data_IF_632160711457
#
_entry.id   IF_632160711457
#
_cell.length_a   1.000
_cell.length_b   1.000
_cell.length_c   1.000
_cell.angle_alpha   90.00
_cell.angle_beta   90.00
_cell.angle_gamma   90.00
#
_symmetry.space_group_name_H-M   'P 1'
#
loop_
_entity.id
_entity.type
_entity.pdbx_description
1 polymer ?
#
# COMPACT_ATOMS: atom_id res chain seq x y z
N UNK A 1 -15.77 -6.59 -77.13
CA UNK A 1 -16.25 -6.12 -75.94
C UNK A 1 -16.01 -7.28 -74.66
N UNK A 2 -14.32 -7.19 -74.00
CA UNK A 2 -14.02 -7.85 -73.13
C UNK A 2 -13.64 -7.01 -72.15
N UNK A 3 -14.66 -7.09 -70.88
CA UNK A 3 -13.85 -6.19 -69.78
C UNK A 3 -12.57 -6.81 -68.65
N UNK A 4 -11.79 -6.37 -68.72
CA UNK A 4 -10.14 -7.24 -68.05
C UNK A 4 -11.12 -7.09 -66.66
N UNK A 5 -10.97 -8.28 -65.50
CA UNK A 5 -11.24 -8.28 -64.21
C UNK A 5 -10.04 -8.06 -63.85
N UNK A 6 -9.72 -6.75 -63.11
CA UNK A 6 -8.09 -6.68 -62.29
C UNK A 6 -8.57 -7.04 -61.03
N UNK A 7 -7.67 -8.15 -60.84
CA UNK A 7 -7.29 -8.92 -59.58
C UNK A 7 -6.75 -8.33 -58.26
N UNK A 8 -7.29 -7.42 -57.74
CA UNK A 8 -6.96 -6.86 -56.50
C UNK A 8 -6.36 -7.65 -55.61
N UNK A 9 -4.79 -7.46 -55.23
CA UNK A 9 -4.19 -8.13 -54.28
C UNK A 9 -4.40 -7.55 -53.59
N UNK A 10 -5.22 -8.09 -52.47
CA UNK A 10 -5.10 -7.69 -50.96
C UNK A 10 -3.59 -8.08 -50.17
N UNK A 11 -4.02 -6.81 -49.21
CA UNK A 11 -2.49 -6.56 -48.44
C UNK A 11 -2.33 -7.99 -48.02
N UNK A 12 -0.94 -9.10 -48.69
CA UNK A 12 -0.03 -9.66 -48.02
C UNK A 12 -0.10 -9.19 -46.27
N UNK A 13 -0.46 -9.70 -45.67
CA UNK A 13 -0.56 -9.58 -44.39
C UNK A 13 0.96 -10.67 -43.83
N UNK A 14 2.20 -10.14 -44.55
CA UNK A 14 3.85 -10.52 -44.07
C UNK A 14 3.61 -11.39 -42.46
N UNK A 15 3.44 -12.57 -41.70
CA UNK A 15 3.46 -12.40 -40.65
C UNK A 15 5.14 -12.61 -40.52
N UNK A 16 5.34 -11.68 -40.25
CA UNK A 16 6.61 -10.87 -39.14
C UNK A 16 6.53 -12.13 -38.24
N UNK A 17 7.15 -13.43 -37.76
CA UNK A 17 7.02 -14.12 -36.52
C UNK A 17 8.43 -13.16 -35.50
N UNK A 18 8.05 -11.96 -35.20
CA UNK A 18 9.44 -11.35 -34.85
C UNK A 18 10.82 -12.02 -34.01
N UNK A 19 11.20 -12.28 -34.84
CA UNK A 19 12.67 -11.78 -33.36
C UNK A 19 12.29 -9.97 -33.00
N UNK A 20 11.77 -10.29 -31.68
CA UNK A 20 12.30 -9.29 -30.69
C UNK A 20 13.51 -8.90 -30.75
N UNK A 21 13.69 -7.38 -31.49
CA UNK A 21 15.12 -6.85 -31.35
C UNK A 21 14.96 -7.05 -30.16
N UNK A 22 16.72 -7.10 -29.75
CA UNK A 22 17.26 -7.19 -28.91
C UNK A 22 17.24 -6.12 -27.57
N UNK A 23 16.99 -4.71 -28.55
CA UNK A 23 16.74 -3.28 -27.64
C UNK A 23 15.31 -3.09 -27.74
N UNK A 24 14.31 -4.04 -27.96
CA UNK A 24 12.94 -4.16 -27.30
C UNK A 24 12.81 -4.99 -26.35
N UNK A 25 13.75 -6.32 -26.07
CA UNK A 25 14.10 -6.60 -24.93
C UNK A 25 14.56 -5.68 -24.07
N UNK A 26 15.62 -5.01 -24.40
CA UNK A 26 16.16 -4.16 -23.51
C UNK A 26 15.17 -3.20 -23.06
N UNK A 27 14.63 -2.39 -23.78
CA UNK A 27 13.91 -1.22 -23.21
C UNK A 27 12.52 -2.07 -22.63
N UNK A 28 12.03 -3.17 -22.86
CA UNK A 28 11.46 -3.44 -21.66
C UNK A 28 11.81 -4.11 -20.74
N UNK A 29 12.99 -4.96 -20.55
CA UNK A 29 13.75 -5.04 -18.81
C UNK A 29 14.18 -3.83 -18.22
N UNK A 30 14.01 -2.68 -18.82
CA UNK A 30 14.47 -1.59 -18.10
C UNK A 30 12.80 -0.60 -17.37
N UNK A 31 12.32 -1.11 -18.44
CA UNK A 31 10.54 -0.39 -17.78
C UNK A 31 10.22 -1.20 -17.06
N UNK A 32 10.67 -2.75 -16.44
CA UNK A 32 10.03 -3.47 -15.61
C UNK A 32 10.75 -2.95 -14.05
N UNK A 33 12.24 -2.81 -14.54
CA UNK A 33 13.28 -2.99 -13.62
C UNK A 33 12.94 -1.42 -13.03
N UNK A 34 12.32 -0.19 -13.42
CA UNK A 34 12.10 0.70 -13.05
C UNK A 34 10.48 0.88 -12.57
N UNK A 35 9.61 0.05 -12.74
CA UNK A 35 8.65 -0.31 -11.75
C UNK A 35 8.90 -1.01 -10.97
N UNK A 36 9.52 -1.77 -10.86
CA UNK A 36 10.23 -2.70 -9.82
C UNK A 36 10.63 -1.64 -8.95
N UNK A 37 11.97 -0.99 -8.94
CA UNK A 37 12.36 -0.24 -8.04
C UNK A 37 10.95 0.88 -7.62
N UNK A 38 10.44 1.80 -8.02
CA UNK A 38 9.21 2.63 -7.25
C UNK A 38 8.32 1.21 -6.46
N UNK A 39 8.17 0.63 -6.71
CA UNK A 39 7.59 -0.80 -5.74
C UNK A 39 8.24 -0.72 -4.22
N UNK A 40 9.40 -1.03 -4.62
CA UNK A 40 10.51 -1.59 -3.61
C UNK A 40 10.58 -0.19 -3.11
N UNK A 41 10.52 1.31 -3.60
CA UNK A 41 10.74 2.66 -2.26
C UNK A 41 9.31 2.39 -1.93
N UNK A 42 8.27 2.28 -1.98
CA UNK A 42 7.16 2.80 -1.95
C UNK A 42 6.76 1.23 -0.19
N UNK A 43 7.92 0.03 -0.39
CA UNK A 43 7.56 -1.11 0.40
C UNK A 43 8.46 -0.39 1.39
N UNK A 44 9.60 -0.62 1.29
CA UNK A 44 10.92 -0.20 2.43
C UNK A 44 10.50 1.23 2.81
N UNK A 45 9.77 2.31 2.28
CA UNK A 45 9.30 3.97 3.30
C UNK A 45 7.80 2.96 4.02
N UNK A 46 7.03 2.36 3.24
CA UNK A 46 5.46 1.59 4.37
C UNK A 46 6.42 1.51 5.57
N UNK A 47 6.99 0.44 5.40
CA UNK A 47 7.71 -0.90 6.50
C UNK A 47 8.57 0.35 7.68
N UNK A 48 9.64 1.21 7.84
CA UNK A 48 10.39 1.79 7.99
C UNK A 48 9.58 3.09 9.02
N UNK A 49 8.25 3.38 8.32
CA UNK A 49 7.56 4.68 8.94
C UNK A 49 6.30 3.86 9.47
N UNK A 50 5.31 3.12 9.13
CA UNK A 50 4.06 2.13 9.67
C UNK A 50 4.80 1.27 10.84
N UNK A 51 6.01 0.69 11.13
CA UNK A 51 6.10 -0.02 12.32
C UNK A 51 6.11 0.83 13.23
N UNK A 52 7.39 2.14 13.11
CA UNK A 52 7.18 2.71 14.77
C UNK A 52 6.05 3.04 14.75
N UNK A 53 5.31 3.75 14.18
CA UNK A 53 3.90 4.38 14.04
C UNK A 53 2.59 3.51 14.74
N UNK A 54 2.64 2.16 14.07
CA UNK A 54 2.19 0.99 14.45
C UNK A 54 2.17 1.00 16.06
N UNK A 55 3.67 1.14 16.77
CA UNK A 55 3.77 0.45 18.05
C UNK A 55 3.66 1.60 18.73
N UNK A 56 3.31 3.20 18.38
CA UNK A 56 3.20 4.12 19.41
C UNK A 56 1.83 4.17 19.42
N UNK A 57 0.86 3.89 18.27
CA UNK A 57 -0.20 3.82 18.35
C UNK A 57 -1.18 2.42 19.62
N UNK A 58 -0.06 1.50 19.02
CA UNK A 58 -0.15 0.50 20.03
C UNK A 58 -0.47 0.53 21.95
N UNK A 59 0.95 1.40 22.00
CA UNK A 59 1.22 1.88 23.32
C UNK A 59 -0.21 2.50 23.77
N UNK A 60 -0.44 4.17 22.53
CA UNK A 60 -1.72 4.53 23.13
C UNK A 60 -2.57 4.08 23.33
N UNK A 61 -3.40 2.20 22.50
CA UNK A 61 -4.85 1.81 22.60
C UNK A 61 -4.22 0.97 23.95
N UNK A 62 -3.48 1.04 24.55
CA UNK A 62 -2.79 0.43 25.94
C UNK A 62 -3.12 1.28 27.34
N UNK A 63 -3.06 2.05 26.92
CA UNK A 63 -2.88 3.53 27.82
C UNK A 63 -4.44 3.74 28.42
N UNK A 64 -4.74 4.32 29.91
CA UNK A 64 -5.19 4.67 30.91
C UNK A 64 -6.22 5.79 30.01
N UNK A 65 -5.77 6.31 28.83
CA UNK A 65 -6.19 7.73 28.77
C UNK A 65 -7.42 7.34 27.66
N UNK A 66 -8.73 7.28 28.48
CA UNK A 66 -9.95 6.72 27.50
C UNK A 66 -10.45 7.40 26.06
N UNK A 67 -9.53 8.91 26.19
CA UNK A 67 -10.38 9.74 24.72
C UNK A 67 -9.29 9.18 23.66
N UNK A 68 -7.94 8.90 24.42
CA UNK A 68 -6.79 8.51 23.15
C UNK A 68 -7.17 7.12 22.90
N UNK A 69 -7.58 6.23 23.73
CA UNK A 69 -7.76 4.83 23.32
C UNK A 69 -8.82 4.75 22.32
N UNK A 70 -9.61 5.56 22.45
CA UNK A 70 -11.58 5.66 21.89
C UNK A 70 -10.97 6.15 20.30
N UNK A 71 -9.98 7.70 20.17
CA UNK A 71 -9.76 8.30 18.91
C UNK A 71 -8.81 6.51 18.10
N UNK A 72 -8.04 6.12 18.59
CA UNK A 72 -6.89 5.05 18.14
C UNK A 72 -7.94 3.89 17.52
N UNK A 73 -8.96 3.70 18.68
CA UNK A 73 -9.86 2.10 17.55
C UNK A 73 -10.42 2.62 16.56
N UNK A 74 -11.22 4.39 16.58
CA UNK A 74 -11.85 4.08 15.61
C UNK A 74 -11.19 4.17 13.91
N UNK A 75 -9.94 4.83 14.46
CA UNK A 75 -8.65 4.95 13.32
C UNK A 75 -8.36 3.71 12.72
N UNK A 76 -8.36 2.65 14.03
CA UNK A 76 -8.05 1.13 13.41
C UNK A 76 -9.15 0.67 13.51
N UNK A 77 -10.24 1.28 12.97
CA UNK A 77 -11.45 0.66 12.38
C UNK A 77 -11.69 0.96 11.11
N UNK A 78 -11.61 1.96 11.09
CA UNK A 78 -11.61 2.86 9.42
C UNK A 78 -10.98 2.07 8.60
N UNK A 79 -9.38 2.38 9.00
CA UNK A 79 -8.31 2.15 7.84
C UNK A 79 -8.25 0.49 7.53
N UNK A 80 -8.73 -0.12 8.97
CA UNK A 80 -8.74 -1.99 8.40
C UNK A 80 -10.39 -2.36 7.85
N UNK A 81 -11.31 -1.38 8.33
CA UNK A 81 -12.45 -1.63 7.58
C UNK A 81 -12.47 -1.28 6.42
N UNK A 82 -11.93 -0.77 5.30
CA UNK A 82 -11.95 0.17 4.21
C UNK A 82 -10.82 -0.40 3.23
N UNK A 83 -11.59 -0.90 1.99
CA UNK A 83 -10.03 -1.17 1.50
C UNK A 83 -8.98 -0.14 0.87
N UNK A 84 -8.30 -0.45 0.72
CA UNK A 84 -6.58 0.11 0.63
C UNK A 84 -6.57 1.09 -0.41
N UNK A 85 -7.31 0.48 -1.86
CA UNK A 85 -7.46 1.00 -3.15
C UNK A 85 -8.57 2.30 -2.92
N UNK A 86 -9.59 2.11 -2.11
CA UNK A 86 -10.32 3.36 -1.94
C UNK A 86 -9.59 4.49 -1.06
N UNK A 87 -9.16 4.24 -0.19
CA UNK A 87 -7.91 5.30 0.86
C UNK A 87 -7.25 5.52 -0.44
N UNK A 88 -6.15 5.07 -1.19
CA UNK A 88 -5.37 5.64 -2.46
C UNK A 88 -6.30 6.40 -3.30
N UNK A 89 -7.02 6.20 -3.81
CA UNK A 89 -8.04 6.95 -4.92
C UNK A 89 -8.55 8.24 -3.79
N UNK A 90 -9.43 8.24 -2.70
CA UNK A 90 -9.18 9.30 -1.74
C UNK A 90 -8.42 10.35 -1.60
N UNK A 91 -7.32 10.18 -1.30
CA UNK A 91 -5.99 10.43 -0.95
C UNK A 91 -5.69 11.23 -2.25
N UNK A 92 -5.59 10.85 -3.32
CA UNK A 92 -4.73 11.00 -4.68
C UNK A 92 -6.04 12.19 -5.32
N UNK A 93 -7.32 11.52 -5.60
CA UNK A 93 -8.37 12.05 -6.44
C UNK A 93 -9.26 12.87 -4.92
N UNK A 94 -9.62 12.71 -4.39
CA UNK A 94 -10.24 13.43 -3.56
C UNK A 94 -10.11 14.46 -2.59
N UNK A 95 -8.92 14.87 -1.63
CA UNK A 95 -8.25 15.17 -1.18
C UNK A 95 -7.87 16.78 -1.92
N UNK A 96 -7.77 16.69 -3.53
CA UNK A 96 -7.45 17.94 -4.79
C UNK A 96 -8.83 18.80 -4.34
N UNK A 97 -9.80 18.08 -3.99
CA UNK A 97 -11.43 18.97 -4.30
C UNK A 97 -11.43 19.94 -3.13
N UNK A 98 -10.67 19.66 -2.17
CA UNK A 98 -10.39 20.32 -0.38
C UNK A 98 -9.34 21.42 -1.09
N UNK A 99 -8.62 21.56 -2.40
CA UNK A 99 -7.31 22.03 -2.23
C UNK A 99 -5.88 21.85 -1.81
N UNK A 100 -6.05 20.42 -1.20
CA UNK A 100 -5.11 19.07 -0.51
C UNK A 100 -4.32 18.96 -1.52
N UNK A 101 -3.32 19.11 -2.75
CA UNK A 101 -2.75 18.42 -3.59
C UNK A 101 -1.36 17.44 -3.38
N UNK A 102 -1.51 16.08 -3.64
CA UNK A 102 -0.16 15.47 -3.67
C UNK A 102 0.38 15.04 -4.46
N UNK A 103 1.60 14.47 -4.93
CA UNK A 103 2.33 14.24 -5.89
C UNK A 103 1.97 12.81 -5.96
N UNK A 104 1.98 11.61 -6.87
CA UNK A 104 1.46 10.26 -6.91
C UNK A 104 1.99 9.87 -6.11
N UNK A 105 3.26 9.68 -5.86
CA UNK A 105 4.40 9.28 -4.87
C UNK A 105 4.14 9.55 -3.59
N UNK A 106 3.75 10.82 -3.23
CA UNK A 106 3.31 11.18 -1.94
C UNK A 106 1.60 10.89 -1.64
N UNK A 107 1.00 10.52 -2.16
CA UNK A 107 -0.36 9.93 -2.04
C UNK A 107 -0.06 8.57 -1.68
N UNK A 108 0.58 7.68 -2.64
CA UNK A 108 0.97 6.61 -2.00
C UNK A 108 1.86 6.34 -0.85
N UNK A 109 2.66 7.01 -0.14
CA UNK A 109 3.68 6.59 0.50
C UNK A 109 2.67 6.99 1.95
N UNK A 110 1.78 8.27 1.98
CA UNK A 110 0.97 8.74 3.28
C UNK A 110 -0.18 7.48 3.57
N UNK A 111 -0.66 6.64 2.23
CA UNK A 111 -1.46 6.41 2.23
C UNK A 111 -1.65 4.99 2.73
N UNK A 112 -0.25 4.34 2.03
CA UNK A 112 0.32 2.58 2.68
C UNK A 112 0.44 3.12 4.19
N UNK A 113 1.07 4.28 4.44
CA UNK A 113 2.02 4.70 5.64
C UNK A 113 1.11 4.37 6.94
N UNK A 114 0.12 5.04 6.71
CA UNK A 114 -1.60 5.08 7.42
C UNK A 114 -2.12 3.74 7.77
N UNK A 115 -2.33 3.34 6.67
CA UNK A 115 -2.95 2.02 6.50
C UNK A 115 -2.70 1.01 7.34
N UNK A 116 -1.03 0.74 6.88
CA UNK A 116 -0.20 0.05 7.69
C UNK A 116 -0.26 -0.27 9.27
N UNK A 117 0.09 1.12 9.28
CA UNK A 117 0.13 1.19 10.86
C UNK A 117 -0.92 0.80 11.64
N UNK A 118 -2.29 0.97 10.96
CA UNK A 118 -3.05 0.53 11.46
C UNK A 118 -3.51 -0.98 12.01
N UNK A 119 -2.85 -1.72 10.61
CA UNK A 119 -2.78 -3.04 10.99
C UNK A 119 -1.58 -3.74 11.97
N UNK A 120 -0.08 -2.68 11.87
CA UNK A 120 0.74 -3.07 13.11
C UNK A 120 0.19 -2.57 14.75
N UNK A 121 -0.63 -1.36 14.45
CA UNK A 121 -1.14 -1.28 15.69
C UNK A 121 -1.81 -2.54 16.22
N UNK A 122 -2.90 -3.30 15.70
CA UNK A 122 -3.43 -4.24 16.03
C UNK A 122 -2.44 -5.91 16.11
N UNK A 123 -1.75 -5.79 15.57
CA UNK A 123 -0.63 -6.69 15.59
C UNK A 123 0.00 -6.70 17.17
N UNK A 124 0.45 -5.81 17.43
CA UNK A 124 1.28 -5.06 18.64
C UNK A 124 0.70 -5.31 19.87
N UNK A 125 -0.43 -4.87 19.77
CA UNK A 125 -1.99 -4.79 20.84
C UNK A 125 -1.76 -5.95 21.18
N UNK A 126 -2.44 -6.90 20.03
CA UNK A 126 -3.01 -8.77 20.20
C UNK A 126 -1.47 -9.25 20.69
N UNK A 127 -0.46 -8.99 20.50
CA UNK A 127 0.41 -9.53 20.93
C UNK A 127 1.03 -9.46 21.98
N UNK A 128 1.03 -8.94 22.47
CA UNK A 128 1.69 -7.69 24.09
C UNK A 128 0.12 -8.30 24.94
N UNK A 129 -1.36 -8.02 24.36
CA UNK A 129 -2.22 -8.73 25.28
C UNK A 129 -2.14 -10.29 25.38
N UNK A 130 -1.58 -11.11 24.37
CA UNK A 130 -1.51 -12.54 24.76
C UNK A 130 -0.73 -12.94 25.41
N UNK A 131 0.03 -12.20 26.17
CA UNK A 131 0.78 -12.61 27.24
C UNK A 131 0.49 -13.56 28.57
N UNK A 132 -0.11 -14.55 29.37
CA UNK A 132 -0.57 -14.80 29.87
C UNK A 132 -0.24 -13.50 31.25
N UNK A 133 -1.46 -13.55 32.20
CA UNK A 133 -1.40 -12.46 33.51
C UNK A 133 -0.59 -13.42 34.25
N UNK A 134 -0.44 -14.00 34.63
CA UNK A 134 0.60 -14.89 35.47
C UNK A 134 1.71 -14.37 35.33
N UNK A 135 1.71 -14.25 34.56
CA UNK A 135 3.91 -14.26 33.79
C UNK A 135 4.03 -12.47 34.51
N UNK A 136 2.98 -11.52 34.61
CA UNK A 136 2.79 -10.40 35.19
C UNK A 136 2.65 -10.20 37.18
N UNK A 137 1.91 -11.46 37.16
CA UNK A 137 2.13 -11.74 39.06
C UNK A 137 3.16 -12.47 39.40
N UNK A 138 3.84 -13.02 38.61
CA UNK A 138 4.87 -14.16 38.69
C UNK A 138 5.94 -12.69 38.81
N UNK A 139 5.95 -12.17 38.32
CA UNK A 139 7.16 -10.90 38.31
C UNK A 139 6.82 -9.52 39.41
N UNK A 140 5.70 -9.82 39.82
CA UNK A 140 5.42 -8.79 41.06
C UNK A 140 5.92 -9.24 42.20
N UNK A 141 5.18 -10.99 42.12
CA UNK A 141 5.85 -11.84 43.23
C UNK A 141 7.59 -11.51 43.58
N UNK A 142 8.22 -11.59 42.73
CA UNK A 142 10.04 -11.58 42.64
C UNK A 142 9.97 -10.00 43.23
N UNK A 143 9.43 -9.27 43.28
CA UNK A 143 9.35 -7.58 43.56
C UNK A 143 10.04 -6.61 42.24
N UNK A 144 9.92 -7.39 41.18
CA UNK A 144 9.92 -7.05 39.63
C UNK A 144 9.27 -5.76 39.63
N UNK A 145 9.41 -4.60 39.03
CA UNK A 145 8.80 -3.47 38.70
C UNK A 145 8.47 -3.45 37.39
N UNK A 146 7.32 -2.46 37.12
CA UNK A 146 6.68 -2.94 35.99
C UNK A 146 7.47 -2.54 34.55
N UNK A 147 8.63 -1.60 34.33
CA UNK A 147 9.53 -1.37 33.45
C UNK A 147 10.26 -2.90 33.45
N UNK A 148 11.07 -2.95 34.59
CA UNK A 148 11.69 -4.78 34.68
C UNK A 148 11.07 -6.03 34.02
N UNK A 149 9.62 -6.18 34.16
CA UNK A 149 8.47 -6.71 33.85
C UNK A 149 8.75 -7.19 32.19
N UNK A 150 8.38 -5.74 32.15
CA UNK A 150 7.84 -5.35 30.28
C UNK A 150 9.02 -5.69 29.64
N UNK A 151 10.28 -5.11 29.97
CA UNK A 151 11.52 -5.47 29.49
C UNK A 151 12.22 -6.73 28.84
N UNK A 152 11.77 -7.42 30.42
CA UNK A 152 12.96 -8.92 30.71
C UNK A 152 11.93 -10.26 30.57
N UNK A 153 10.69 -10.14 30.75
CA UNK A 153 9.55 -11.19 30.36
C UNK A 153 8.62 -10.70 29.46
N UNK A 154 7.83 -9.93 29.36
CA UNK A 154 6.70 -9.56 28.62
C UNK A 154 7.29 -9.16 27.17
N UNK A 155 7.93 -8.07 26.56
CA UNK A 155 8.46 -8.11 25.32
C UNK A 155 8.97 -9.23 24.76
N UNK A 156 9.81 -9.77 25.20
CA UNK A 156 11.07 -11.08 24.20
C UNK A 156 9.99 -12.10 24.16
N UNK A 157 8.32 -12.32 24.84
CA UNK A 157 7.89 -13.17 24.58
C UNK A 157 6.69 -12.65 23.88
N UNK A 158 6.09 -11.75 23.83
CA UNK A 158 5.36 -10.90 22.57
C UNK A 158 6.12 -10.91 21.84
N UNK A 159 7.14 -10.65 21.49
CA UNK A 159 7.95 -10.59 19.56
C UNK A 159 7.73 -12.06 19.14
N UNK A 160 7.91 -12.79 19.98
CA UNK A 160 7.47 -14.21 19.34
C UNK A 160 6.05 -14.61 18.81
N UNK A 161 5.37 -13.62 19.19
CA UNK A 161 4.23 -13.42 18.61
C UNK A 161 3.48 -13.19 17.95
N UNK A 162 4.44 -11.69 17.93
CA UNK A 162 4.72 -10.60 16.89
C UNK A 162 5.13 -10.94 15.73
N UNK A 163 5.82 -11.65 15.49
CA UNK A 163 7.14 -11.55 14.32
C UNK A 163 6.07 -12.04 12.99
N UNK A 164 5.74 -13.23 12.93
CA UNK A 164 4.67 -14.33 11.63
C UNK A 164 3.48 -13.33 11.64
N UNK A 165 2.89 -12.66 12.22
CA UNK A 165 1.60 -11.45 11.97
C UNK A 165 2.31 -10.36 11.19
N UNK A 166 3.62 -10.02 11.52
CA UNK A 166 4.21 -8.88 10.66
C UNK A 166 4.69 -9.71 9.82
N UNK A 167 5.12 -10.39 9.38
CA UNK A 167 6.06 -11.40 8.07
C UNK A 167 4.82 -11.38 7.18
N UNK A 168 3.84 -11.95 7.54
CA UNK A 168 2.53 -12.33 6.16
C UNK A 168 2.15 -10.60 5.95
N UNK A 169 2.05 -9.18 7.18
CA UNK A 169 1.76 -8.12 6.18
C UNK A 169 2.97 -7.95 5.53
N UNK A 170 4.26 -8.12 5.74
CA UNK A 170 5.22 -7.61 5.13
C UNK A 170 5.05 -7.91 3.53
N UNK A 171 4.36 -9.61 3.23
CA UNK A 171 4.35 -10.15 2.16
C UNK A 171 3.35 -9.77 1.64
N UNK A 172 1.95 -9.29 2.58
CA UNK A 172 0.91 -8.56 1.84
C UNK A 172 1.71 -7.56 1.37
N UNK A 173 1.96 -6.18 1.73
CA UNK A 173 2.40 -5.01 1.49
C UNK A 173 3.60 -5.28 -0.16
N UNK A 174 4.00 -6.31 -0.27
CA UNK A 174 4.70 -6.32 -1.31
C UNK A 174 3.28 -6.37 -2.62
N UNK A 175 2.48 -7.09 -2.39
CA UNK A 175 1.38 -7.44 -3.59
C UNK A 175 0.93 -6.23 -3.51
N UNK A 176 0.36 -5.62 -2.64
CA UNK A 176 -0.58 -4.08 -2.41
C UNK A 176 0.34 -2.90 -2.86
N UNK A 177 1.80 -2.99 -3.34
CA UNK A 177 2.84 -2.05 -3.68
C UNK A 177 1.78 -1.83 -5.01
N UNK A 178 1.24 -3.17 -6.28
CA UNK A 178 0.61 -3.04 -7.78
C UNK A 178 -0.30 -2.27 -7.56
N UNK A 179 -1.14 -2.02 -6.87
CA UNK A 179 -2.36 -1.37 -6.66
C UNK A 179 -1.91 0.41 -6.57
N UNK A 180 -0.64 1.05 -6.56
CA UNK A 180 0.13 2.04 -7.19
C UNK A 180 -0.26 2.62 -9.07
N UNK A 181 -0.22 1.39 -9.65
CA UNK A 181 -0.70 1.02 -10.97
C UNK A 181 -1.82 1.79 -11.18
N UNK A 182 -3.09 1.47 -10.24
CA UNK A 182 -4.40 2.19 -10.83
C UNK A 182 -4.53 3.44 -10.67
N UNK A 183 -3.82 4.46 -10.07
CA UNK A 183 -3.69 6.36 -9.70
C UNK A 183 -3.25 6.26 -11.43
N UNK A 184 -1.87 5.58 -11.85
CA UNK A 184 -1.70 6.14 -13.33
C UNK A 184 -2.83 5.31 -14.32
N UNK A 185 -3.51 4.17 -14.10
CA UNK A 185 -4.36 3.95 -14.82
C UNK A 185 -6.00 5.46 -14.86
N UNK A 186 -6.06 5.75 -13.62
CA UNK A 186 -7.07 7.03 -13.77
C UNK A 186 -6.84 8.20 -14.29
N UNK A 187 -5.39 8.35 -14.38
CA UNK A 187 -4.89 9.90 -15.09
C UNK A 187 -4.88 9.27 -16.50
N UNK A 188 -5.01 8.16 -17.15
CA UNK A 188 -4.77 7.88 -18.28
C UNK A 188 -6.47 8.20 -18.77
N UNK A 189 -7.05 7.59 -18.18
CA UNK A 189 -8.87 7.65 -18.43
C UNK A 189 -9.13 9.59 -18.75
N UNK A 190 -8.71 9.90 -17.36
CA UNK A 190 -8.91 11.26 -17.16
C UNK A 190 -8.31 12.25 -18.37
N UNK A 191 -6.86 11.91 -18.54
CA UNK A 191 -6.84 12.38 -19.73
C UNK A 191 -7.19 12.43 -20.93
N UNK A 192 -7.65 10.91 -21.45
CA UNK A 192 -8.17 10.92 -22.69
C UNK A 192 -9.66 11.42 -23.18
N UNK A 193 -10.20 11.37 -21.32
CA UNK A 193 -11.54 12.36 -21.32
C UNK A 193 -11.54 14.06 -21.84
N UNK A 194 -10.31 14.47 -21.07
CA UNK A 194 -10.00 15.99 -21.45
C UNK A 194 -9.76 16.33 -22.75
N UNK A 195 -8.82 15.21 -23.73
CA UNK A 195 -8.44 15.53 -25.13
C UNK A 195 -10.18 15.22 -25.79
N UNK A 196 -11.00 14.46 -25.24
CA UNK A 196 -12.37 14.50 -26.22
C UNK A 196 -13.04 15.34 -25.94
N UNK A 197 -13.14 15.75 -25.08
CA UNK A 197 -14.00 16.92 -24.15
C UNK A 197 -12.82 18.49 -25.23
N UNK A 198 -11.97 18.29 -25.04
CA UNK A 198 -11.25 19.66 -26.08
C UNK A 198 -11.67 19.47 -27.88
N UNK A 199 -11.84 18.45 -27.92
CA UNK A 199 -12.31 18.05 -29.68
C UNK A 199 -13.22 18.36 -30.08
N UNK A 200 -14.40 18.09 -28.96
CA UNK A 200 -16.05 17.90 -29.43
C UNK A 200 -16.13 19.53 -29.21
N UNK A 201 -15.32 20.38 -28.36
CA UNK A 201 -15.79 21.78 -27.76
C UNK A 201 -15.35 22.66 -29.17
N UNK A 202 -14.01 22.00 -30.15
CA UNK A 202 -13.71 22.72 -31.17
C UNK A 202 -14.72 23.01 -32.39
N UNK A 203 -15.20 21.53 -32.36
CA UNK A 203 -16.39 21.63 -33.32
C UNK A 203 -17.82 21.66 -33.10
N UNK A 204 -18.55 22.72 -32.60
CA UNK A 204 -19.52 23.31 -32.13
C UNK A 204 -19.28 24.87 -32.60
#
# INVERSE_FOLDING_TARGET
MHQGFCRGRGPVISGKKGRIKLNELISITQYILQGALISLKIYVVTIVFSLPLGMLCAMGKLSRIAPLRWLLEVYTWVFRGTPLLLQLFFVYFGLPVIGIEFSKEMAAYITFVINYAAYFTEIFRAGIQSIDKGQYEAAKALGMDYKLTMRRIIIPQAIKVILPPVGNEAVTLIKDTALCSAISLGDILRNAKSMVNSHVSVSG
#
